data_IF_939104096255
#
_entry.id   IF_939104096255
#
_cell.length_a   1.000
_cell.length_b   1.000
_cell.length_c   1.000
_cell.angle_alpha   90.00
_cell.angle_beta   90.00
_cell.angle_gamma   90.00
#
_symmetry.space_group_name_H-M   'P 1'
#
loop_
_entity.id
_entity.type
_entity.pdbx_description
1 polymer ?
#
# COMPACT_ATOMS: atom_id res chain seq x y z
N UNK A 1 -12.52 5.84 -12.49
CA UNK A 1 -13.44 5.94 -13.22
C UNK A 1 -14.53 5.81 -14.04
N UNK A 2 -13.64 4.31 -14.91
CA UNK A 2 -14.25 3.36 -15.79
C UNK A 2 -15.43 2.40 -15.29
N UNK A 3 -15.20 2.19 -13.82
CA UNK A 3 -15.92 0.95 -13.19
C UNK A 3 -17.68 1.24 -13.28
N UNK A 4 -17.61 2.51 -13.34
CA UNK A 4 -19.10 3.12 -13.53
C UNK A 4 -20.11 2.70 -14.39
N UNK A 5 -19.20 3.36 -15.83
CA UNK A 5 -19.49 3.15 -17.33
C UNK A 5 -19.74 1.64 -17.80
N UNK A 6 -18.28 0.72 -17.57
CA UNK A 6 -19.33 -0.53 -17.64
C UNK A 6 -20.28 -1.06 -16.75
N UNK A 7 -20.48 -0.70 -15.65
CA UNK A 7 -21.36 -1.37 -14.81
C UNK A 7 -22.63 -0.93 -15.33
N UNK A 8 -23.02 0.57 -16.09
CA UNK A 8 -23.71 0.90 -16.94
C UNK A 8 -24.29 0.28 -18.33
N UNK A 9 -23.10 0.11 -19.12
CA UNK A 9 -22.99 -0.79 -20.65
C UNK A 9 -23.47 -2.11 -19.97
N UNK A 10 -22.85 -2.82 -19.12
CA UNK A 10 -23.71 -4.22 -18.70
C UNK A 10 -25.02 -4.56 -18.62
N UNK A 11 -25.99 -3.13 -17.50
CA UNK A 11 -27.16 -3.15 -16.95
C UNK A 11 -27.78 -2.75 -18.85
N UNK A 12 -27.57 -1.94 -19.02
CA UNK A 12 -27.85 -1.76 -20.72
C UNK A 12 -27.91 -3.09 -21.90
N UNK A 13 -27.10 -3.75 -21.18
CA UNK A 13 -26.66 -5.09 -22.15
C UNK A 13 -27.50 -5.93 -22.45
N UNK A 14 -27.49 -6.12 -20.99
CA UNK A 14 -28.94 -7.28 -20.01
C UNK A 14 -30.32 -6.75 -20.53
N UNK A 15 -30.79 -5.02 -20.28
CA UNK A 15 -31.67 -4.37 -20.66
C UNK A 15 -32.17 -4.74 -21.86
N UNK A 16 -31.51 -4.57 -22.71
CA UNK A 16 -31.51 -5.36 -24.37
C UNK A 16 -31.84 -6.00 -24.75
N UNK A 17 -31.11 -7.43 -24.15
CA UNK A 17 -31.44 -8.78 -24.15
C UNK A 17 -32.66 -9.21 -23.94
N UNK A 18 -32.89 -8.37 -23.00
CA UNK A 18 -34.49 -9.01 -22.18
C UNK A 18 -35.71 -8.09 -23.46
N UNK A 19 -35.25 -6.86 -23.57
CA UNK A 19 -36.78 -6.70 -24.48
C UNK A 19 -36.43 -7.00 -25.98
N UNK A 20 -35.52 -7.69 -26.23
CA UNK A 20 -35.15 -8.11 -27.47
C UNK A 20 -35.86 -9.58 -27.25
N UNK A 21 -35.63 -10.21 -26.24
CA UNK A 21 -36.38 -11.23 -26.08
C UNK A 21 -37.80 -11.25 -25.99
N UNK A 22 -38.36 -10.33 -25.25
CA UNK A 22 -39.71 -10.00 -24.73
C UNK A 22 -40.38 -9.68 -26.59
N UNK A 23 -39.64 -8.85 -27.18
CA UNK A 23 -40.17 -8.50 -28.28
C UNK A 23 -40.09 -10.04 -29.29
N UNK A 24 -39.23 -10.77 -29.42
CA UNK A 24 -39.25 -11.93 -30.38
C UNK A 24 -40.49 -13.19 -29.68
N UNK A 25 -40.66 -12.50 -28.47
CA UNK A 25 -41.94 -13.60 -28.04
C UNK A 25 -43.78 -12.73 -28.18
N UNK A 26 -43.52 -11.53 -28.73
CA UNK A 26 -44.66 -10.79 -28.51
C UNK A 26 -45.05 -10.39 -29.95
N UNK A 27 -44.19 -10.82 -31.05
CA UNK A 27 -44.36 -10.82 -32.56
C UNK A 27 -44.21 -11.47 -33.21
N UNK A 28 -44.11 -12.72 -32.42
CA UNK A 28 -44.52 -14.14 -33.36
C UNK A 28 -45.49 -14.89 -33.16
N UNK A 29 -46.99 -15.18 -33.98
CA UNK A 29 -48.19 -15.67 -33.79
C UNK A 29 -47.44 -16.96 -33.21
N UNK A 30 -48.42 -17.30 -31.77
CA UNK A 30 -48.14 -18.40 -31.03
C UNK A 30 -48.84 -19.24 -31.36
N UNK A 31 -48.78 -19.92 -32.40
CA UNK A 31 -49.42 -21.18 -33.15
C UNK A 31 -48.74 -22.42 -33.08
N UNK A 32 -48.75 -23.13 -32.47
CA UNK A 32 -48.74 -25.05 -32.21
C UNK A 32 -47.09 -25.29 -32.47
N UNK A 33 -46.20 -24.67 -32.60
CA UNK A 33 -44.90 -25.07 -33.06
C UNK A 33 -43.93 -24.46 -32.01
N UNK A 34 -44.27 -24.27 -30.77
CA UNK A 34 -44.07 -23.16 -29.90
C UNK A 34 -42.69 -23.81 -28.94
N UNK A 35 -43.02 -25.36 -28.92
CA UNK A 35 -42.42 -25.90 -27.75
C UNK A 35 -40.24 -25.81 -27.75
N UNK A 36 -39.99 -25.90 -29.18
CA UNK A 36 -38.80 -25.74 -29.67
C UNK A 36 -38.07 -23.98 -29.21
N UNK A 37 -39.25 -23.36 -29.44
CA UNK A 37 -38.59 -21.49 -29.43
C UNK A 37 -38.79 -21.71 -28.19
N UNK A 38 -39.66 -21.66 -27.48
CA UNK A 38 -39.60 -21.29 -26.02
C UNK A 38 -38.45 -21.89 -25.23
N UNK A 39 -38.12 -23.07 -25.48
CA UNK A 39 -36.73 -23.54 -24.96
C UNK A 39 -36.00 -22.60 -25.49
N UNK A 40 -35.67 -22.56 -26.54
CA UNK A 40 -34.45 -22.03 -27.23
C UNK A 40 -34.35 -20.84 -26.65
N UNK A 41 -35.10 -19.75 -26.61
CA UNK A 41 -35.47 -18.52 -25.75
C UNK A 41 -34.50 -18.87 -24.22
N UNK A 42 -35.61 -19.86 -23.47
CA UNK A 42 -35.07 -20.12 -22.42
C UNK A 42 -33.87 -20.72 -22.57
N UNK A 43 -33.37 -20.97 -22.79
CA UNK A 43 -32.00 -21.38 -22.87
C UNK A 43 -30.65 -20.19 -23.27
N UNK A 44 -31.29 -19.41 -24.28
CA UNK A 44 -30.55 -18.24 -24.70
C UNK A 44 -30.38 -17.04 -23.34
N UNK A 45 -31.22 -17.41 -22.72
CA UNK A 45 -31.52 -16.28 -21.73
C UNK A 45 -30.78 -16.89 -20.50
N UNK A 46 -30.40 -17.74 -20.28
CA UNK A 46 -29.99 -18.87 -19.03
C UNK A 46 -28.61 -18.96 -19.93
N UNK A 47 -27.94 -18.37 -20.64
CA UNK A 47 -26.48 -18.58 -21.33
C UNK A 47 -26.27 -16.96 -21.01
N UNK A 48 -27.01 -15.94 -21.41
CA UNK A 48 -26.39 -14.71 -21.19
C UNK A 48 -26.66 -14.24 -19.87
N UNK A 49 -27.36 -15.06 -19.04
CA UNK A 49 -27.15 -14.61 -17.28
C UNK A 49 -26.09 -14.81 -16.90
N UNK A 50 -25.86 -16.23 -17.34
CA UNK A 50 -24.47 -17.26 -16.78
C UNK A 50 -23.45 -16.20 -17.40
N UNK A 51 -23.49 -15.72 -18.73
CA UNK A 51 -22.20 -15.11 -19.08
C UNK A 51 -21.90 -13.37 -18.12
N UNK A 52 -22.87 -13.11 -17.86
CA UNK A 52 -23.27 -11.91 -17.20
C UNK A 52 -22.74 -11.76 -15.31
N UNK A 53 -23.24 -12.80 -14.97
CA UNK A 53 -22.71 -13.68 -13.37
C UNK A 53 -21.55 -13.48 -13.61
N UNK A 54 -20.98 -14.50 -14.77
CA UNK A 54 -19.07 -14.91 -14.64
C UNK A 54 -18.79 -13.78 -14.48
N UNK A 55 -19.37 -12.31 -15.27
CA UNK A 55 -18.38 -11.15 -15.51
C UNK A 55 -18.73 -10.21 -14.23
N UNK A 56 -19.40 -10.14 -13.85
CA UNK A 56 -19.82 -9.91 -12.24
C UNK A 56 -18.43 -10.10 -11.50
N UNK A 57 -18.39 -11.57 -11.11
CA UNK A 57 -17.93 -12.37 -10.24
C UNK A 57 -16.58 -12.41 -10.60
N UNK A 58 -15.92 -12.01 -11.89
CA UNK A 58 -14.57 -11.40 -12.02
C UNK A 58 -14.30 -10.10 -12.05
N UNK A 59 -14.67 -9.43 -12.03
CA UNK A 59 -14.90 -7.58 -11.42
C UNK A 59 -14.86 -7.50 -9.97
N UNK A 60 -15.76 -8.42 -9.48
CA UNK A 60 -15.82 -8.36 -7.56
C UNK A 60 -14.35 -9.22 -7.65
N UNK A 61 -13.82 -9.79 -8.28
CA UNK A 61 -12.73 -11.00 -7.66
C UNK A 61 -11.51 -10.46 -7.73
N UNK A 62 -11.14 -9.17 -9.02
CA UNK A 62 -10.34 -7.96 -8.61
C UNK A 62 -10.30 -7.08 -7.66
N UNK A 63 -11.55 -6.42 -7.30
CA UNK A 63 -12.30 -5.22 -6.64
C UNK A 63 -11.46 -5.99 -5.18
N UNK A 64 -11.51 -7.03 -5.03
CA UNK A 64 -11.09 -7.95 -3.49
C UNK A 64 -9.25 -8.39 -3.97
N UNK A 65 -8.82 -8.68 -4.76
CA UNK A 65 -7.56 -8.77 -4.94
C UNK A 65 -6.87 -7.43 -4.44
N UNK A 66 -6.72 -6.47 -5.35
CA UNK A 66 -7.02 -4.71 -5.08
C UNK A 66 -7.02 -4.31 -3.79
N UNK A 67 -8.16 -4.83 -3.00
CA UNK A 67 -8.69 -4.49 -1.59
C UNK A 67 -7.35 -5.41 -1.00
N UNK A 68 -7.07 -6.31 -0.78
CA UNK A 68 -6.08 -7.32 -0.36
C UNK A 68 -4.79 -6.52 -0.51
N UNK A 69 -4.28 -6.34 -1.74
CA UNK A 69 -2.82 -5.62 -1.71
C UNK A 69 -2.98 -4.40 -0.93
N UNK A 70 -3.93 -3.68 -0.93
CA UNK A 70 -4.05 -1.99 0.00
C UNK A 70 -3.76 -2.71 0.96
N UNK A 71 -4.64 -3.56 1.65
CA UNK A 71 -4.43 -3.73 3.50
C UNK A 71 -3.65 -4.16 4.03
N UNK A 72 -3.11 -5.32 2.72
CA UNK A 72 -1.32 -5.84 3.28
C UNK A 72 -0.25 -4.35 3.05
N UNK A 73 -0.68 -3.85 2.28
CA UNK A 73 0.45 -2.86 1.97
C UNK A 73 0.33 -1.48 3.11
N UNK A 74 -1.05 -1.53 3.27
CA UNK A 74 -1.40 -0.45 4.53
C UNK A 74 -0.56 -1.55 5.81
N UNK A 75 -0.72 -2.77 6.24
CA UNK A 75 0.19 -3.07 7.45
C UNK A 75 1.21 -3.21 7.39
N UNK A 76 2.09 -2.83 5.95
CA UNK A 76 3.16 -3.37 6.32
C UNK A 76 3.85 -1.81 6.57
N UNK A 77 3.27 -0.58 5.90
CA UNK A 77 3.39 0.88 6.42
C UNK A 77 3.19 0.82 7.88
N UNK A 78 1.74 0.72 8.50
CA UNK A 78 1.54 1.01 9.88
C UNK A 78 3.45 0.06 10.78
N UNK A 79 3.37 -1.36 10.20
CA UNK A 79 4.32 -1.86 10.98
C UNK A 79 5.90 -1.74 10.93
N UNK A 80 6.20 -0.83 9.67
CA UNK A 80 7.86 -0.50 9.71
C UNK A 80 8.13 0.87 10.03
N UNK A 81 6.54 2.00 10.16
CA UNK A 81 6.83 3.17 11.01
C UNK A 81 6.85 3.19 12.39
N UNK A 82 5.67 2.47 12.74
CA UNK A 82 6.41 1.77 14.42
C UNK A 82 7.39 1.21 14.80
N UNK A 83 7.88 -0.33 13.98
CA UNK A 83 9.51 -0.19 14.12
C UNK A 83 11.03 1.35 14.48
N UNK A 84 10.00 1.82 13.59
CA UNK A 84 11.41 3.04 13.46
C UNK A 84 10.98 4.11 14.54
N UNK A 85 9.70 4.04 15.02
CA UNK A 85 9.50 4.61 16.24
C UNK A 85 9.97 4.34 17.44
N UNK A 86 9.65 2.79 17.57
CA UNK A 86 10.23 2.12 18.83
C UNK A 86 11.92 1.81 18.54
N UNK A 87 12.49 2.27 18.00
CA UNK A 87 14.10 2.67 17.73
C UNK A 87 14.24 3.50 18.63
N UNK A 88 13.66 4.61 19.04
CA UNK A 88 13.60 5.51 19.99
C UNK A 88 13.95 5.14 21.86
N UNK A 89 13.13 3.97 21.88
CA UNK A 89 12.68 3.10 23.30
C UNK A 89 14.20 2.34 23.12
N UNK A 90 14.91 1.70 22.42
CA UNK A 90 15.82 1.00 22.57
C UNK A 90 16.95 1.91 23.68
N UNK A 91 16.90 1.33 24.75
CA UNK A 91 17.83 1.97 25.43
C UNK A 91 19.20 1.78 24.68
N UNK A 92 19.92 3.16 24.71
CA UNK A 92 21.57 2.78 23.94
C UNK A 92 22.78 2.26 24.89
N UNK A 93 22.11 1.35 25.55
CA UNK A 93 23.27 0.66 26.24
C UNK A 93 24.18 -0.45 25.48
N UNK A 94 23.75 -0.32 23.95
CA UNK A 94 24.79 -1.18 23.24
C UNK A 94 26.77 -0.68 23.56
N UNK A 95 27.26 -0.91 23.42
CA UNK A 95 28.56 -1.03 24.00
C UNK A 95 29.52 -1.84 22.93
N UNK A 96 28.71 -2.19 21.75
CA UNK A 96 29.26 -2.77 20.79
C UNK A 96 28.85 -2.03 19.27
N UNK A 97 30.26 -1.64 18.73
CA UNK A 97 30.24 -0.96 17.45
C UNK A 97 29.41 -2.01 16.44
N UNK A 98 29.43 -3.10 16.00
CA UNK A 98 29.00 -4.09 15.49
C UNK A 98 27.20 -4.22 15.68
N UNK A 99 26.45 -4.01 17.07
CA UNK A 99 25.56 -4.52 17.17
C UNK A 99 24.78 -2.75 16.93
N UNK A 100 25.39 -1.63 16.93
CA UNK A 100 25.19 0.08 16.48
C UNK A 100 25.52 -0.26 15.60
N UNK A 101 26.26 -0.56 14.28
CA UNK A 101 26.02 -0.50 12.80
C UNK A 101 24.77 -1.42 12.60
N UNK A 102 24.54 -2.65 13.10
CA UNK A 102 23.36 -3.46 12.88
C UNK A 102 21.78 -2.43 12.59
N UNK A 103 21.75 -2.46 14.02
CA UNK A 103 20.75 -1.28 14.40
C UNK A 103 20.74 0.00 12.96
N UNK A 104 21.72 0.83 12.92
CA UNK A 104 21.35 1.77 12.12
C UNK A 104 21.27 1.35 10.39
N UNK A 105 21.59 -0.02 10.21
CA UNK A 105 21.56 -0.59 8.74
C UNK A 105 19.83 -1.14 8.71
N UNK A 106 19.82 -1.14 9.93
CA UNK A 106 17.86 -1.86 9.61
C UNK A 106 17.13 -0.65 9.55
N UNK A 107 17.56 0.33 10.46
CA UNK A 107 16.72 1.43 10.57
C UNK A 107 16.55 2.38 9.26
N UNK A 108 17.78 2.81 8.34
CA UNK A 108 17.85 2.77 7.00
C UNK A 108 17.00 2.30 6.09
N UNK A 109 17.37 1.10 6.00
CA UNK A 109 16.41 0.11 5.42
C UNK A 109 14.55 0.25 5.70
N UNK A 110 14.34 -0.16 6.36
CA UNK A 110 12.87 0.58 6.96
C UNK A 110 12.79 1.89 6.53
N UNK A 111 13.31 2.65 6.72
CA UNK A 111 13.08 4.62 5.99
C UNK A 111 13.17 4.20 4.73
N UNK A 112 14.10 3.48 4.02
CA UNK A 112 14.38 3.81 2.90
C UNK A 112 12.98 2.75 1.83
N UNK A 113 12.34 1.40 2.50
CA UNK A 113 11.69 0.60 2.43
C UNK A 113 10.21 1.62 2.59
N UNK A 114 9.73 2.88 3.31
CA UNK A 114 8.85 3.37 3.22
C UNK A 114 8.98 4.53 2.29
N UNK A 115 10.19 5.22 2.21
CA UNK A 115 10.15 6.14 0.81
C UNK A 115 9.63 5.59 -0.03
N UNK A 116 10.40 4.37 -0.80
CA UNK A 116 9.93 3.43 -1.60
C UNK A 116 8.48 3.09 -2.11
N UNK A 117 7.97 2.56 -1.18
CA UNK A 117 6.34 2.56 -1.12
C UNK A 117 5.44 3.75 -1.25
N UNK A 118 5.42 4.53 -0.75
CA UNK A 118 4.65 5.93 -1.23
C UNK A 118 5.15 6.49 -2.46
N UNK A 119 6.12 6.49 -2.80
CA UNK A 119 6.60 6.61 -4.39
C UNK A 119 5.85 5.57 -5.52
N UNK A 120 6.53 4.39 -4.78
CA UNK A 120 6.13 3.45 -5.90
C UNK A 120 3.96 2.59 -6.00
N UNK A 121 3.95 2.65 -4.60
CA UNK A 121 2.17 2.68 -4.65
C UNK A 121 1.27 3.70 -5.00
N UNK A 122 1.92 5.01 -5.18
CA UNK A 122 0.80 6.19 -4.93
C UNK A 122 0.11 5.89 -6.69
N UNK A 123 0.72 5.22 -7.37
CA UNK A 123 0.54 5.37 -8.62
C UNK A 123 -0.86 4.54 -9.20
N UNK A 124 -0.65 2.86 -8.18
CA UNK A 124 -1.49 1.35 -8.61
C UNK A 124 -2.34 1.39 -7.09
N UNK A 125 -2.03 1.27 -5.94
CA UNK A 125 -2.22 0.92 -4.89
C UNK A 125 -3.32 2.38 -4.38
N UNK A 126 -2.70 3.26 -4.18
CA UNK A 126 -3.10 4.03 -3.22
C UNK A 126 -3.28 5.52 -4.64
N UNK A 127 -3.94 6.02 -5.19
CA UNK A 127 -4.18 6.90 -6.26
C UNK A 127 -3.93 8.21 -5.38
N UNK A 128 -2.75 9.14 -5.91
CA UNK A 128 -2.65 10.34 -5.93
C UNK A 128 -1.74 10.52 -4.19
N UNK A 129 -1.73 9.13 -3.40
CA UNK A 129 -1.04 9.61 -1.87
C UNK A 129 -0.11 10.76 -1.94
N UNK A 130 1.10 10.22 -2.81
CA UNK A 130 2.01 11.24 -3.01
C UNK A 130 1.91 12.68 -3.24
N UNK A 131 0.58 12.76 -2.94
CA UNK A 131 0.24 14.21 -3.18
C UNK A 131 -0.74 15.34 -2.36
N UNK A 132 -0.59 14.06 -1.46
CA UNK A 132 -1.45 14.42 -0.13
C UNK A 132 -0.17 14.67 0.93
N UNK A 133 -0.85 15.62 1.41
CA UNK A 133 0.31 16.74 2.79
C UNK A 133 0.56 15.59 3.82
N UNK A 134 -0.34 14.72 4.37
CA UNK A 134 0.26 13.73 5.07
C UNK A 134 1.17 12.89 4.49
N UNK A 135 1.42 12.55 3.14
CA UNK A 135 2.31 11.65 2.41
C UNK A 135 3.29 12.55 2.40
N UNK A 136 4.05 13.53 2.33
CA UNK A 136 4.61 14.53 1.70
C UNK A 136 5.24 14.76 3.03
N UNK A 137 4.67 15.10 4.60
CA UNK A 137 5.19 15.27 5.58
C UNK A 137 5.65 13.87 6.25
N UNK A 138 5.63 12.78 6.13
CA UNK A 138 5.61 11.03 6.23
C UNK A 138 7.07 10.89 5.61
N UNK A 139 7.07 11.70 4.24
CA UNK A 139 8.49 11.69 3.26
C UNK A 139 9.32 12.58 3.47
N UNK A 140 8.71 13.87 3.91
CA UNK A 140 9.92 14.50 4.45
C UNK A 140 10.69 14.32 6.16
N UNK A 141 9.52 13.96 7.10
CA UNK A 141 10.43 13.35 7.97
C UNK A 141 11.33 11.68 8.24
N UNK A 142 10.63 11.36 7.02
CA UNK A 142 11.64 10.02 7.09
C UNK A 142 12.86 10.57 6.42
N UNK A 143 12.89 11.30 5.47
CA UNK A 143 13.80 11.63 4.60
C UNK A 143 15.12 12.42 5.51
N UNK A 144 14.45 12.84 6.51
CA UNK A 144 15.66 14.00 7.57
C UNK A 144 15.83 12.61 8.69
N UNK A 145 15.28 11.79 8.85
CA UNK A 145 15.70 10.34 9.50
C UNK A 145 16.94 9.82 8.78
N UNK A 146 16.60 9.42 7.46
CA UNK A 146 17.47 8.81 6.27
C UNK A 146 19.24 9.88 6.37
N UNK A 147 18.65 11.03 6.46
CA UNK A 147 20.33 11.93 5.78
C UNK A 147 21.13 11.99 7.62
N UNK A 148 20.15 12.05 8.59
CA UNK A 148 21.13 11.77 10.14
C UNK A 148 21.82 10.45 10.43
N UNK A 149 20.78 9.67 9.87
CA UNK A 149 21.67 8.03 10.11
C UNK A 149 22.47 7.54 9.03
N UNK A 150 22.79 8.24 7.74
CA UNK A 150 23.52 8.22 6.72
C UNK A 150 25.11 8.67 6.92
N UNK A 151 25.03 9.71 7.56
CA UNK A 151 25.99 10.12 8.16
C UNK A 151 26.74 9.51 9.56
N UNK A 152 25.79 9.35 9.98
CA UNK A 152 26.23 8.68 11.25
C UNK A 152 27.02 7.19 11.31
N UNK A 153 26.25 6.47 10.33
CA UNK A 153 26.76 4.89 9.38
C UNK A 153 28.25 5.24 8.68
N UNK A 154 28.50 6.59 8.10
CA UNK A 154 29.51 6.76 7.52
C UNK A 154 31.02 7.14 8.65
N UNK A 155 30.38 7.48 9.52
CA UNK A 155 31.26 7.45 10.99
C UNK A 155 31.41 6.17 11.87
N UNK A 156 30.30 5.22 11.83
CA UNK A 156 30.92 3.80 12.20
C UNK A 156 32.06 3.17 11.10
N UNK A 157 31.37 3.42 10.06
CA UNK A 157 32.52 2.64 8.73
C UNK A 157 33.79 3.25 8.97
N UNK A 158 34.42 4.31 9.31
CA UNK A 158 35.44 5.12 9.64
C UNK A 158 36.09 4.20 10.86
N UNK A 159 35.00 4.03 11.53
CA UNK A 159 35.45 3.90 13.23
C UNK A 159 35.95 2.46 13.15
N UNK A 160 35.40 1.22 12.28
CA UNK A 160 35.84 0.16 12.31
C UNK A 160 36.87 -0.01 11.46
N UNK A 161 37.73 0.92 10.59
CA UNK A 161 38.75 0.98 9.84
C UNK A 161 39.77 1.29 10.34
N UNK A 162 39.72 2.02 11.57
CA UNK A 162 40.72 2.57 12.65
C UNK A 162 40.96 1.54 13.62
N UNK A 163 42.57 1.09 13.64
CA UNK A 163 43.32 0.29 14.40
C UNK A 163 43.24 0.48 15.89
N UNK A 164 43.16 2.01 16.70
CA UNK A 164 42.87 2.31 17.41
C UNK A 164 41.37 2.22 18.57
N UNK A 165 41.81 0.67 19.59
CA UNK A 165 40.30 0.42 19.90
C UNK A 165 40.10 1.43 21.27
N UNK A 166 41.18 2.09 21.85
CA UNK A 166 40.47 3.15 23.04
C UNK A 166 39.79 4.20 22.93
N UNK A 167 40.81 4.72 21.98
CA UNK A 167 40.19 5.91 21.26
C UNK A 167 39.03 6.01 20.44
N UNK A 168 38.38 4.86 19.72
CA UNK A 168 37.42 4.61 18.74
C UNK A 168 35.93 4.35 19.89
N UNK A 169 35.85 3.85 20.97
CA UNK A 169 34.80 3.82 21.60
C UNK A 169 34.25 4.89 22.12
N UNK A 170 35.10 5.84 23.02
CA UNK A 170 34.81 6.84 23.38
C UNK A 170 34.08 7.66 22.28
N UNK A 171 34.58 7.85 21.03
CA UNK A 171 34.45 8.69 20.33
C UNK A 171 33.45 8.46 19.81
N UNK A 172 33.34 7.16 19.54
CA UNK A 172 31.82 6.89 19.07
C UNK A 172 30.41 6.52 20.14
N UNK A 173 30.85 6.78 21.57
CA UNK A 173 29.51 6.86 22.21
C UNK A 173 29.31 8.66 22.16
N UNK A 174 30.01 9.45 22.00
CA UNK A 174 29.88 10.75 22.00
C UNK A 174 28.46 11.05 20.50
N UNK A 175 29.48 10.31 18.83
CA UNK A 175 29.14 10.65 18.20
C UNK A 175 27.45 9.49 18.32
N UNK A 176 27.22 8.83 18.92
CA UNK A 176 25.62 8.08 19.40
C UNK A 176 25.36 8.81 19.72
N UNK A 177 25.37 9.10 20.88
CA UNK A 177 24.64 10.35 21.57
C UNK A 177 24.10 11.23 20.50
N UNK A 178 24.95 11.95 19.93
CA UNK A 178 24.63 13.29 19.35
C UNK A 178 23.58 13.02 18.38
N UNK A 179 23.87 11.73 17.39
CA UNK A 179 22.59 11.35 16.71
C UNK A 179 21.63 10.75 17.06
N UNK A 180 21.61 10.26 18.15
CA UNK A 180 20.39 9.83 18.86
C UNK A 180 19.61 11.21 19.11
N UNK A 181 20.46 12.11 19.68
CA UNK A 181 19.52 13.39 19.81
C UNK A 181 18.88 14.13 19.02
N UNK A 182 19.67 14.32 17.84
CA UNK A 182 19.24 14.83 15.96
C UNK A 182 18.05 14.23 16.09
N UNK A 183 18.36 12.55 15.85
CA UNK A 183 16.89 12.14 15.11
C UNK A 183 15.66 11.87 16.09
N UNK A 184 15.94 12.09 17.29
CA UNK A 184 14.87 11.93 18.50
C UNK A 184 13.86 12.59 18.41
N UNK A 185 13.99 14.26 17.41
CA UNK A 185 12.70 15.30 17.48
C UNK A 185 11.54 14.71 15.94
N UNK A 186 12.99 13.87 15.26
CA UNK A 186 12.51 13.61 13.94
C UNK A 186 11.56 12.27 14.51
N UNK A 187 11.88 11.60 14.81
CA UNK A 187 11.14 10.51 15.77
C UNK A 187 9.70 10.54 16.10
N UNK A 188 9.89 12.01 17.47
CA UNK A 188 8.77 12.18 17.82
C UNK A 188 7.84 12.71 17.08
N UNK A 189 8.43 13.68 15.76
CA UNK A 189 7.32 14.30 14.49
C UNK A 189 6.83 12.93 13.95
N UNK A 190 7.16 12.36 13.74
CA UNK A 190 6.72 10.81 13.08
C UNK A 190 5.70 10.28 13.97
N UNK A 191 5.92 9.87 15.17
CA UNK A 191 5.19 9.27 15.87
C UNK A 191 3.82 10.10 16.03
N UNK A 192 3.95 11.13 16.30
CA UNK A 192 2.53 12.24 16.07
C UNK A 192 2.28 12.63 14.72
N UNK A 193 2.78 12.83 13.83
CA UNK A 193 2.35 12.90 11.96
C UNK A 193 1.84 11.53 11.65
N UNK A 194 2.35 10.04 12.04
CA UNK A 194 1.55 8.58 11.50
C UNK A 194 0.46 8.65 11.88
N UNK A 195 -0.54 9.02 12.39
CA UNK A 195 -1.94 8.66 12.90
C UNK A 195 -2.71 9.36 11.36
N UNK A 196 -2.64 10.73 11.48
CA UNK A 196 -3.13 11.66 10.16
C UNK A 196 -2.84 10.54 8.72
N UNK A 197 -1.89 10.04 8.82
CA UNK A 197 -1.19 9.43 7.39
C UNK A 197 -1.64 7.93 7.68
N UNK A 198 -2.18 7.27 8.39
CA UNK A 198 -2.75 6.07 8.87
C UNK A 198 -4.77 6.21 8.25
N UNK A 199 -4.81 7.64 8.60
CA UNK A 199 -6.51 7.64 8.48
C UNK A 199 -6.19 8.11 6.64
N UNK A 200 -5.58 8.59 6.17
CA UNK A 200 -5.40 8.96 5.04
C UNK A 200 -5.62 7.34 3.80
N UNK A 201 -4.34 6.29 4.35
CA UNK A 201 -4.17 4.82 3.58
C UNK A 201 -5.72 4.50 3.86
N UNK A 202 -6.77 4.68 5.10
CA UNK A 202 -7.84 3.96 5.24
C UNK A 202 -8.77 4.34 4.18
N UNK A 203 -9.08 5.58 3.60
CA UNK A 203 -9.38 6.29 2.65
C UNK A 203 -9.69 5.59 1.46
N UNK A 204 -8.26 4.82 1.46
CA UNK A 204 -8.68 4.03 -0.03
C UNK A 204 -8.97 2.32 0.40
N UNK A 205 -8.83 1.89 1.57
CA UNK A 205 -9.36 0.61 1.91
C UNK A 205 -10.74 0.81 2.08
#
# INVERSE_FOLDING_TARGET
MNNRFERVAAYVFVLVVLLLTCYLFLYDDFTSKSEGKITGIIAFLALGLGVFQFWIDEMNAEERKLYDLRYESYKDFVLRIDLISETLNYEMAVNDINSIHNLVSRLMNDVNRIRSAIAMNSDFLFPDLHLTPEAENIDSIVGKILLRTDIFRRSIERAIKEENMHNRNFEMSVKQMKWHNEIREYLEDLHQSKFDFYEILRTYI
#
